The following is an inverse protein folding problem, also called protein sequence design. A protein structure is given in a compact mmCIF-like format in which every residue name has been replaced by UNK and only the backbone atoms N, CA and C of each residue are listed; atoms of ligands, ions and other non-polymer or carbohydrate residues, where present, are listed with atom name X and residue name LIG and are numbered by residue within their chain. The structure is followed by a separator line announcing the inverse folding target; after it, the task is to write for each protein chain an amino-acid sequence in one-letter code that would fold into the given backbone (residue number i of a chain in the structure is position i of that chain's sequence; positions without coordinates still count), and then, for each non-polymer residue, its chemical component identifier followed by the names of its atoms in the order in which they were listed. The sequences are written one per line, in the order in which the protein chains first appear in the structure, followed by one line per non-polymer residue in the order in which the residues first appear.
data_IF_230146461756
#
_entry.id   IF_230146461756
#
_cell.length_a   1.000
_cell.length_b   1.000
_cell.length_c   1.000
_cell.angle_alpha   90.00
_cell.angle_beta   90.00
_cell.angle_gamma   90.00
#
_symmetry.space_group_name_H-M   'P 1'
#
loop_
_entity.id
_entity.type
_entity.pdbx_description
1 polymer ?
#
# COMPACT_ATOMS: atom_id res chain seq x y z
N UNK A 1 -27.20 5.79 -20.85
CA UNK A 1 -28.03 4.97 -19.88
C UNK A 1 -27.08 4.62 -18.50
N UNK A 2 -27.22 5.36 -17.35
CA UNK A 2 -26.65 5.61 -15.81
C UNK A 2 -25.69 4.19 -15.14
N UNK A 3 -25.21 4.26 -14.90
CA UNK A 3 -24.52 3.76 -13.24
C UNK A 3 -23.18 4.15 -12.56
N UNK A 4 -23.16 5.29 -12.92
CA UNK A 4 -22.32 6.38 -12.00
C UNK A 4 -22.44 6.92 -10.50
N UNK A 5 -23.82 6.89 -10.14
CA UNK A 5 -24.62 7.03 -9.37
C UNK A 5 -24.68 6.68 -7.80
N UNK A 6 -24.79 5.22 -7.58
CA UNK A 6 -24.91 4.51 -6.85
C UNK A 6 -24.14 4.24 -5.65
N UNK A 7 -22.84 4.34 -5.76
CA UNK A 7 -21.88 4.21 -4.87
C UNK A 7 -21.94 5.64 -3.92
N UNK A 8 -22.13 6.98 -4.17
CA UNK A 8 -22.04 8.21 -3.54
C UNK A 8 -23.53 8.32 -3.10
N UNK A 9 -24.47 7.82 -3.25
CA UNK A 9 -25.94 7.60 -2.53
C UNK A 9 -25.56 6.85 -1.20
N UNK A 10 -24.94 5.48 -1.36
CA UNK A 10 -24.85 4.54 -0.22
C UNK A 10 -24.13 5.45 0.95
N UNK A 11 -23.19 6.26 0.17
CA UNK A 11 -22.18 7.06 1.14
C UNK A 11 -22.76 8.29 1.84
N UNK A 12 -24.07 8.24 1.32
CA UNK A 12 -24.82 10.06 2.29
C UNK A 12 -25.77 9.16 3.20
N UNK A 13 -26.29 7.79 3.03
CA UNK A 13 -27.31 7.06 3.47
C UNK A 13 -26.93 6.89 5.30
N UNK A 14 -25.17 6.17 4.98
CA UNK A 14 -24.78 5.74 5.76
C UNK A 14 -24.38 6.67 7.15
N UNK A 15 -24.23 8.35 6.81
CA UNK A 15 -23.96 8.92 7.36
C UNK A 15 -25.13 9.48 8.17
N UNK A 16 -26.61 9.58 7.45
CA UNK A 16 -27.53 10.27 8.49
C UNK A 16 -27.82 8.76 9.36
N UNK A 17 -27.63 7.95 9.12
CA UNK A 17 -27.51 7.18 10.19
C UNK A 17 -26.75 7.05 11.77
N UNK A 18 -25.92 8.35 11.62
CA UNK A 18 -24.61 8.85 12.83
C UNK A 18 -25.54 9.57 13.77
N UNK A 19 -27.01 10.14 13.64
CA UNK A 19 -27.73 10.87 14.15
C UNK A 19 -27.27 9.86 15.72
N UNK A 20 -26.71 11.05 16.39
CA UNK A 20 -26.23 10.45 18.24
C UNK A 20 -27.72 10.66 18.93
N UNK A 21 -27.70 9.11 19.49
CA UNK A 21 -28.76 9.90 20.39
C UNK A 21 -28.34 10.77 21.36
N UNK A 22 -29.17 12.22 21.51
CA UNK A 22 -29.24 13.49 22.56
C UNK A 22 -29.56 12.29 23.89
N UNK A 23 -28.52 11.77 24.74
CA UNK A 23 -29.04 11.73 26.24
C UNK A 23 -28.75 13.29 26.99
N UNK A 24 -29.59 13.42 27.06
CA UNK A 24 -29.77 14.54 27.99
C UNK A 24 -29.61 14.01 29.64
N UNK A 25 -28.56 14.58 29.93
CA UNK A 25 -28.54 14.23 31.58
C UNK A 25 -27.59 15.92 32.41
N UNK A 26 -28.90 16.87 32.56
CA UNK A 26 -28.44 18.09 33.66
C UNK A 26 -28.72 17.32 34.85
N UNK A 27 -28.05 18.24 36.12
CA UNK A 27 -27.92 18.51 37.29
C UNK A 27 -26.73 17.25 37.63
N UNK A 28 -26.05 17.41 38.75
CA UNK A 28 -26.02 18.39 39.47
C UNK A 28 -24.38 18.40 40.05
N UNK A 29 -23.82 19.70 40.55
CA UNK A 29 -22.34 19.62 40.94
C UNK A 29 -22.15 19.49 42.26
N UNK A 30 -20.97 18.68 42.37
CA UNK A 30 -20.58 18.52 43.93
C UNK A 30 -18.56 18.08 43.30
N UNK A 31 -18.38 18.84 44.20
CA UNK A 31 -16.61 19.19 44.47
C UNK A 31 -15.85 18.07 45.06
N UNK A 32 -14.73 17.89 44.78
CA UNK A 32 -13.69 17.27 45.77
C UNK A 32 -13.75 15.97 45.18
N UNK A 33 -12.59 15.89 44.28
CA UNK A 33 -11.03 15.11 44.86
C UNK A 33 -11.25 13.28 45.27
N UNK A 34 -11.60 12.48 44.19
CA UNK A 34 -11.39 10.91 44.48
C UNK A 34 -11.01 10.14 43.18
N UNK A 35 -11.15 10.71 42.24
CA UNK A 35 -11.21 10.01 40.83
C UNK A 35 -9.63 9.09 40.04
N UNK A 36 -8.27 9.58 40.74
CA UNK A 36 -7.03 9.42 40.73
C UNK A 36 -7.09 7.86 40.46
N UNK A 37 -7.29 7.14 41.91
CA UNK A 37 -7.53 5.93 42.13
C UNK A 37 -7.84 4.56 41.29
N UNK A 38 -9.28 4.78 40.70
CA UNK A 38 -9.62 4.13 39.99
C UNK A 38 -8.99 3.64 38.83
N UNK A 39 -8.93 4.49 37.98
CA UNK A 39 -8.08 4.61 36.49
C UNK A 39 -6.71 4.11 36.56
N UNK A 40 -6.30 3.75 37.54
CA UNK A 40 -5.07 3.19 37.53
C UNK A 40 -4.69 1.73 37.51
N UNK A 41 -5.67 1.32 38.44
CA UNK A 41 -6.38 -0.20 39.05
C UNK A 41 -7.00 -0.65 38.17
N UNK A 42 -7.84 0.25 37.16
CA UNK A 42 -8.65 -0.59 35.38
C UNK A 42 -7.49 -0.91 34.32
N UNK A 43 -6.25 0.60 34.47
CA UNK A 43 -5.18 0.40 33.49
C UNK A 43 -4.21 -0.92 33.98
N UNK A 44 -3.81 -1.38 35.33
CA UNK A 44 -3.37 -2.26 35.59
C UNK A 44 -3.76 -3.83 35.53
N UNK A 45 -5.18 -3.69 35.58
CA UNK A 45 -5.63 -5.30 35.31
C UNK A 45 -6.00 -5.66 33.59
N UNK A 46 -6.03 -4.03 32.88
CA UNK A 46 -5.78 -3.96 31.74
C UNK A 46 -4.62 -5.31 30.96
N UNK A 47 -3.34 -4.33 31.47
CA UNK A 47 -1.91 -5.06 31.10
C UNK A 47 -1.55 -5.71 31.91
N UNK A 48 -1.94 -6.41 33.03
CA UNK A 48 -2.01 -7.65 33.33
C UNK A 48 -2.14 -9.01 32.54
N UNK A 49 -4.03 -8.60 32.03
CA UNK A 49 -4.48 -9.40 30.47
C UNK A 49 -3.28 -9.29 29.56
N UNK A 50 -3.44 -8.68 29.42
CA UNK A 50 -2.52 -8.09 28.17
C UNK A 50 -0.99 -9.09 28.61
N UNK A 51 -0.38 -8.54 29.66
CA UNK A 51 0.57 -9.57 29.33
C UNK A 51 0.44 -11.36 29.74
N UNK A 52 -0.70 -11.44 30.21
CA UNK A 52 -1.21 -13.09 30.48
C UNK A 52 -1.25 -13.68 29.60
N UNK A 53 -1.81 -12.95 28.41
CA UNK A 53 -2.10 -13.75 26.71
C UNK A 53 -1.13 -13.65 25.56
N UNK A 54 -0.01 -11.98 25.86
CA UNK A 54 0.92 -11.89 24.89
C UNK A 54 2.41 -11.89 25.60
N UNK A 55 2.43 -12.20 26.39
CA UNK A 55 3.93 -12.14 27.09
C UNK A 55 4.07 -10.45 27.26
N UNK A 56 5.71 -10.35 28.04
CA UNK A 56 5.95 -8.75 28.09
C UNK A 56 5.78 -8.29 26.51
N UNK A 57 5.33 -7.32 26.19
CA UNK A 57 5.09 -6.66 25.13
C UNK A 57 5.85 -5.18 25.90
N UNK A 58 7.35 -5.46 25.70
CA UNK A 58 8.32 -4.61 25.28
C UNK A 58 8.43 -3.48 24.42
N UNK A 59 7.84 -2.49 24.86
CA UNK A 59 7.37 -1.29 24.24
C UNK A 59 8.89 -0.62 23.33
N UNK A 60 9.21 -0.80 22.37
CA UNK A 60 9.91 -0.32 21.83
C UNK A 60 10.50 1.38 21.44
N UNK A 61 11.26 1.81 22.29
CA UNK A 61 11.05 3.11 22.36
C UNK A 61 11.61 4.09 20.89
N UNK A 62 11.51 3.18 19.85
CA UNK A 62 11.57 3.67 18.28
C UNK A 62 11.28 2.97 17.43
N UNK A 63 10.65 1.76 17.93
CA UNK A 63 10.10 1.01 16.45
C UNK A 63 8.71 1.88 15.47
N UNK A 64 9.90 1.95 13.93
CA UNK A 64 8.72 2.00 13.41
C UNK A 64 7.83 1.13 13.10
N UNK A 65 6.56 1.02 13.47
CA UNK A 65 5.25 0.40 13.17
C UNK A 65 5.22 -0.93 12.85
N UNK A 66 6.09 -2.00 13.30
CA UNK A 66 6.57 -3.05 12.34
C UNK A 66 6.25 -3.99 13.15
N UNK A 67 6.01 -4.33 14.49
CA UNK A 67 5.54 -5.22 15.14
C UNK A 67 4.00 -5.57 15.01
N UNK A 68 4.12 -6.86 13.52
CA UNK A 68 2.78 -7.50 13.25
C UNK A 68 1.91 -8.12 14.41
N UNK A 69 2.72 -8.39 15.71
CA UNK A 69 2.15 -8.85 17.35
C UNK A 69 1.21 -7.44 18.16
N UNK A 70 1.88 -6.61 17.47
CA UNK A 70 1.55 -5.45 18.42
C UNK A 70 0.28 -4.86 18.06
N UNK A 71 0.21 -5.14 16.30
CA UNK A 71 -1.37 -4.53 16.01
C UNK A 71 -1.82 -6.05 15.62
N UNK A 72 -1.53 -6.73 15.68
CA UNK A 72 -2.79 -8.37 15.97
C UNK A 72 -3.08 -8.15 17.60
N UNK A 73 -2.66 -7.35 18.47
CA UNK A 73 -2.76 -7.63 19.69
C UNK A 73 -3.98 -6.31 19.86
N UNK A 74 -3.73 -5.26 19.01
CA UNK A 74 -4.59 -4.07 19.13
C UNK A 74 -5.73 -3.82 18.37
N UNK A 75 -5.76 -5.41 17.81
CA UNK A 75 -7.07 -5.38 16.93
C UNK A 75 -7.99 -6.09 17.70
N UNK A 76 -7.16 -7.90 18.48
CA UNK A 76 -8.35 -8.32 19.71
C UNK A 76 -8.52 -7.72 20.41
N UNK A 77 -8.40 -6.75 20.88
CA UNK A 77 -8.47 -5.82 21.83
C UNK A 77 -9.63 -4.97 21.84
N UNK A 78 -9.72 -4.60 20.03
CA UNK A 78 -11.07 -4.00 19.59
C UNK A 78 -12.16 -4.90 19.49
N UNK A 79 -12.03 -6.33 18.85
CA UNK A 79 -13.13 -7.48 19.04
C UNK A 79 -13.72 -7.66 20.61
N UNK A 80 -12.46 -7.42 21.29
CA UNK A 80 -13.13 -7.63 22.87
C UNK A 80 -13.89 -6.52 23.13
N UNK A 81 -14.45 -5.24 22.23
CA UNK A 81 -14.84 -4.59 22.84
C UNK A 81 -14.42 -3.40 23.92
N UNK A 82 -12.93 -3.10 23.91
CA UNK A 82 -12.31 -2.47 24.21
C UNK A 82 -12.06 -1.20 23.96
N UNK A 83 -12.17 -0.10 24.55
CA UNK A 83 -12.12 1.33 24.09
C UNK A 83 -10.50 1.55 23.09
N UNK A 84 -10.55 2.46 21.94
CA UNK A 84 -9.32 2.59 21.08
C UNK A 84 -8.26 3.40 22.26
N UNK A 85 -8.66 3.86 22.38
CA UNK A 85 -7.67 5.08 24.06
C UNK A 85 -7.02 4.23 24.43
N UNK A 86 -7.65 3.33 25.25
CA UNK A 86 -7.25 2.06 26.37
C UNK A 86 -6.27 0.83 25.60
N UNK A 87 -6.97 0.62 24.40
CA UNK A 87 -6.32 -0.25 23.81
C UNK A 87 -4.70 -0.15 23.16
N UNK A 88 -4.91 1.62 22.77
CA UNK A 88 -3.89 2.25 22.15
C UNK A 88 -2.98 2.20 22.97
N UNK A 89 -3.07 2.87 24.74
CA UNK A 89 -2.04 2.57 25.49
C UNK A 89 -1.80 1.48 26.11
N UNK A 90 -2.41 0.13 25.91
CA UNK A 90 -2.17 -1.27 26.22
C UNK A 90 -0.78 -1.92 25.55
N UNK A 91 -1.11 -1.45 24.07
CA UNK A 91 -0.20 -1.73 23.00
C UNK A 91 0.96 -0.80 22.33
N UNK A 92 0.83 0.48 23.25
CA UNK A 92 1.72 1.39 22.67
C UNK A 92 1.45 1.97 20.87
N UNK A 93 0.27 1.97 20.84
CA UNK A 93 0.25 2.17 19.40
C UNK A 93 0.19 3.98 19.40
N UNK A 94 0.73 4.91 18.86
CA UNK A 94 -0.09 5.94 18.42
C UNK A 94 -1.49 6.18 18.78
N UNK A 95 -2.05 7.05 18.73
CA UNK A 95 -3.38 7.49 18.55
C UNK A 95 -4.16 7.46 17.43
N UNK A 96 -3.57 8.60 17.21
CA UNK A 96 -3.68 8.44 15.19
C UNK A 96 -3.66 7.13 14.61
N UNK A 97 -2.79 6.41 14.67
CA UNK A 97 -2.53 4.97 13.79
C UNK A 97 -3.88 3.92 14.17
N UNK A 98 -4.03 3.90 16.16
CA UNK A 98 -5.50 3.36 16.18
C UNK A 98 -6.71 3.48 15.74
N UNK A 99 -6.97 4.66 15.56
CA UNK A 99 -8.36 5.63 14.88
C UNK A 99 -8.06 4.82 13.56
N UNK A 100 -6.51 5.00 12.86
CA UNK A 100 -7.02 4.42 11.11
C UNK A 100 -7.07 3.16 10.91
N UNK A 101 -6.29 2.32 12.08
CA UNK A 101 -6.78 0.52 12.21
C UNK A 101 -8.33 0.31 12.19
N UNK A 102 -8.56 1.21 13.03
CA UNK A 102 -10.61 1.09 13.27
C UNK A 102 -11.07 1.29 11.89
N UNK A 103 -10.91 2.01 11.74
CA UNK A 103 -11.28 2.75 10.34
C UNK A 103 -11.18 1.66 9.34
N UNK A 104 -9.95 1.38 8.96
CA UNK A 104 -9.48 0.41 7.91
C UNK A 104 -10.16 -1.46 8.02
N UNK A 105 -10.43 -1.23 9.54
CA UNK A 105 -11.13 -2.62 9.95
C UNK A 105 -12.26 -2.51 9.70
N UNK A 106 -12.79 -1.64 9.83
CA UNK A 106 -15.01 -1.52 9.57
C UNK A 106 -14.84 -1.49 8.13
N UNK A 107 -13.97 -0.79 7.54
CA UNK A 107 -14.25 -0.93 5.88
C UNK A 107 -13.56 -2.33 5.27
N UNK A 108 -12.55 -3.65 5.98
CA UNK A 108 -12.02 -4.57 5.14
C UNK A 108 -12.08 -5.57 6.79
N UNK A 109 -13.15 -5.95 6.91
CA UNK A 109 -13.48 -6.61 8.37
C UNK A 109 -13.14 -8.15 8.31
N UNK A 110 -12.97 -8.71 7.34
CA UNK A 110 -12.04 -9.72 6.84
C UNK A 110 -10.16 -9.72 6.08
N UNK A 111 -10.03 -8.33 6.03
CA UNK A 111 -8.50 -7.90 5.83
C UNK A 111 -7.84 -7.77 7.53
N UNK A 112 -7.08 -8.97 7.38
CA UNK A 112 -5.69 -9.14 8.64
C UNK A 112 -5.11 -7.78 9.23
N UNK A 113 -4.02 -8.15 9.79
CA UNK A 113 -3.78 -6.78 10.21
C UNK A 113 -3.65 -5.59 9.20
N UNK A 114 -3.90 -4.22 9.31
CA UNK A 114 -3.55 -3.79 8.57
C UNK A 114 -1.85 -3.10 8.12
N UNK A 115 -1.15 -3.74 6.99
CA UNK A 115 0.19 -3.89 6.75
C UNK A 115 0.64 -2.14 5.92
N UNK A 116 1.00 -1.96 6.19
CA UNK A 116 1.79 -0.43 5.70
C UNK A 116 2.19 -1.09 4.80
N UNK A 117 1.52 -1.10 3.35
CA UNK A 117 2.27 -1.57 1.81
C UNK A 117 2.91 -1.15 1.59
N UNK A 118 4.00 -1.49 1.25
CA UNK A 118 5.49 -1.15 0.78
C UNK A 118 5.25 0.14 -0.36
N UNK A 119 5.50 1.28 -0.21
CA UNK A 119 5.22 2.15 -1.36
C UNK A 119 6.29 1.20 -2.64
N UNK A 120 5.53 0.48 -3.16
CA UNK A 120 6.11 -0.48 -4.52
C UNK A 120 6.56 0.57 -5.48
N UNK A 121 7.45 -0.14 -5.75
CA UNK A 121 8.33 0.44 -7.04
C UNK A 121 6.84 0.72 -7.97
N UNK A 122 6.93 1.92 -8.19
CA UNK A 122 5.93 2.74 -9.32
C UNK A 122 5.93 1.57 -10.60
N UNK A 123 5.01 0.76 -11.27
CA UNK A 123 5.22 -0.12 -12.55
C UNK A 123 5.64 1.23 -13.24
N UNK A 124 6.53 0.76 -14.22
CA UNK A 124 7.08 1.29 -15.33
C UNK A 124 6.01 1.64 -16.10
N UNK A 125 5.46 2.71 -16.02
CA UNK A 125 4.25 3.37 -17.36
C UNK A 125 4.90 3.45 -18.64
N UNK A 126 4.85 1.89 -19.63
CA UNK A 126 4.86 2.20 -20.67
C UNK A 126 4.06 2.71 -21.24
N UNK A 127 4.98 3.62 -22.09
CA UNK A 127 3.86 3.91 -23.34
C UNK A 127 3.14 2.13 -24.65
N UNK A 128 4.17 1.48 -24.16
CA UNK A 128 4.16 0.10 -25.03
C UNK A 128 3.06 -1.17 -24.29
N UNK A 129 2.68 -1.49 -24.95
CA UNK A 129 1.71 -2.81 -24.92
C UNK A 129 1.91 -3.57 -25.35
N UNK A 130 1.21 -4.93 -25.16
CA UNK A 130 1.28 -6.36 -25.67
C UNK A 130 2.07 -6.07 -26.98
N UNK A 131 0.79 -5.47 -27.54
CA UNK A 131 0.34 -5.16 -29.43
C UNK A 131 1.76 -5.07 -29.98
N UNK A 132 2.82 -4.22 -29.39
CA UNK A 132 3.94 -3.90 -29.49
C UNK A 132 4.53 -5.35 -29.48
N UNK A 133 4.84 -5.39 -28.69
CA UNK A 133 5.72 -6.66 -28.49
C UNK A 133 5.68 -7.64 -29.44
N UNK A 134 4.79 -8.15 -29.70
CA UNK A 134 4.17 -9.20 -30.46
C UNK A 134 4.62 -8.67 -32.22
N UNK A 135 4.38 -7.25 -32.40
CA UNK A 135 5.32 -6.92 -33.23
C UNK A 135 6.48 -6.67 -33.49
N UNK A 136 6.80 -6.36 -32.31
CA UNK A 136 8.66 -6.76 -32.25
C UNK A 136 9.53 -8.10 -32.05
N UNK A 137 8.62 -9.29 -32.03
CA UNK A 137 8.71 -10.55 -31.83
C UNK A 137 8.47 -10.83 -33.49
N UNK A 138 7.69 -10.77 -34.26
CA UNK A 138 7.57 -11.14 -35.33
C UNK A 138 8.61 -10.27 -36.10
N UNK A 139 8.76 -9.06 -36.30
CA UNK A 139 9.73 -8.38 -36.97
C UNK A 139 11.40 -8.91 -36.61
N UNK A 140 11.60 -9.51 -35.50
CA UNK A 140 12.85 -9.88 -35.59
C UNK A 140 12.60 -11.11 -35.94
N UNK A 141 12.22 -12.23 -35.68
CA UNK A 141 11.88 -13.36 -36.27
C UNK A 141 12.63 -13.45 -37.58
N UNK A 142 11.86 -12.49 -38.18
CA UNK A 142 12.41 -12.39 -40.01
C UNK A 142 13.45 -11.53 -39.78
N UNK A 143 13.73 -10.78 -39.33
CA UNK A 143 15.08 -9.83 -39.58
C UNK A 143 15.88 -9.92 -38.01
N UNK A 144 16.60 -10.88 -37.92
CA UNK A 144 17.49 -11.33 -37.02
C UNK A 144 18.61 -10.26 -36.29
N UNK A 145 19.07 -9.75 -37.24
CA UNK A 145 20.13 -8.48 -37.24
C UNK A 145 19.73 -7.08 -37.13
N UNK A 146 18.40 -6.92 -37.26
CA UNK A 146 17.86 -5.47 -37.01
C UNK A 146 18.23 -4.73 -35.51
N UNK A 147 18.70 -3.48 -36.11
CA UNK A 147 19.05 -2.81 -35.43
C UNK A 147 18.02 -2.16 -34.49
N UNK A 148 18.35 -1.77 -33.02
CA UNK A 148 17.70 -1.10 -31.88
C UNK A 148 16.68 0.20 -32.68
N UNK A 149 17.62 1.01 -33.19
CA UNK A 149 17.16 2.07 -34.20
C UNK A 149 16.29 2.24 -35.54
N UNK A 150 16.26 0.88 -36.31
CA UNK A 150 15.34 0.74 -36.77
C UNK A 150 14.15 -0.33 -36.20
N UNK A 151 14.26 -0.79 -35.49
CA UNK A 151 12.46 -1.31 -34.88
C UNK A 151 12.25 -0.30 -34.18
N UNK A 152 13.02 0.74 -33.60
CA UNK A 152 11.87 1.81 -33.41
C UNK A 152 11.12 2.90 -33.96
N UNK A 153 12.14 2.96 -35.09
CA UNK A 153 11.60 3.66 -36.00
C UNK A 153 10.22 3.18 -36.95
N UNK A 154 10.68 1.70 -37.39
CA UNK A 154 9.60 0.86 -37.68
C UNK A 154 8.54 0.64 -36.92
N UNK A 155 8.53 0.74 -35.51
CA UNK A 155 7.19 0.97 -34.50
C UNK A 155 6.72 2.36 -34.85
N UNK A 156 7.28 3.42 -35.16
CA UNK A 156 6.96 4.86 -34.99
C UNK A 156 5.87 4.93 -36.35
N UNK A 157 6.21 3.88 -37.13
CA UNK A 157 5.71 3.98 -38.61
C UNK A 157 4.38 3.41 -38.65
N UNK A 158 4.14 1.93 -38.04
CA UNK A 158 3.29 1.26 -37.91
C UNK A 158 1.83 1.60 -36.64
N UNK A 159 2.48 2.40 -35.89
CA UNK A 159 1.85 2.97 -34.65
C UNK A 159 1.68 4.69 -34.49
N UNK A 160 0.97 5.20 -35.58
CA UNK A 160 1.36 6.86 -35.67
C UNK A 160 0.35 7.05 -33.93
N UNK A 161 1.18 8.36 -33.90
CA UNK A 161 1.13 8.65 -32.11
C UNK A 161 2.07 8.19 -31.19
N UNK A 162 2.62 6.89 -31.28
CA UNK A 162 3.88 5.94 -30.53
C UNK A 162 5.06 7.12 -30.64
N UNK A 163 5.24 7.87 -29.42
CA UNK A 163 6.71 8.37 -29.21
C UNK A 163 7.27 7.85 -28.01
N UNK A 164 8.54 7.01 -28.68
CA UNK A 164 9.28 6.49 -27.64
C UNK A 164 10.76 6.47 -27.92
N UNK A 165 11.49 6.52 -26.84
CA UNK A 165 13.10 6.85 -26.19
C UNK A 165 13.53 5.66 -26.81
N UNK A 166 14.77 5.80 -27.35
CA UNK A 166 15.79 4.63 -27.95
C UNK A 166 15.65 3.56 -26.24
N UNK A 167 15.91 4.14 -25.28
CA UNK A 167 16.49 3.49 -23.66
C UNK A 167 15.31 3.28 -22.87
N UNK A 168 14.06 3.61 -23.30
CA UNK A 168 12.46 2.63 -23.43
C UNK A 168 12.03 1.71 -24.32
N UNK A 169 12.17 1.77 -25.36
CA UNK A 169 12.29 0.59 -26.42
C UNK A 169 13.47 -1.04 -25.67
N UNK A 170 14.15 -0.25 -25.13
CA UNK A 170 15.27 -0.86 -24.77
C UNK A 170 14.94 -1.70 -23.37
N UNK A 171 14.76 -0.96 -22.53
CA UNK A 171 14.22 -1.45 -21.25
C UNK A 171 12.53 -2.57 -21.78
N UNK A 172 11.48 -2.07 -22.92
CA UNK A 172 10.38 -3.06 -22.84
C UNK A 172 10.99 -4.06 -23.74
N UNK A 173 11.91 -4.05 -24.26
CA UNK A 173 12.10 -5.55 -25.07
C UNK A 173 12.77 -6.41 -24.05
N UNK A 174 13.73 -5.95 -23.58
CA UNK A 174 13.88 -6.25 -22.05
C UNK A 174 13.36 -7.57 -21.34
N UNK A 175 11.96 -6.50 -20.87
CA UNK A 175 11.67 -7.00 -19.50
C UNK A 175 10.39 -7.72 -20.35
N UNK A 176 9.63 -7.32 -21.17
CA UNK A 176 8.42 -7.79 -21.68
C UNK A 176 8.37 -8.64 -22.60
N UNK A 177 9.26 -8.31 -23.85
CA UNK A 177 9.89 -9.28 -24.82
C UNK A 177 10.44 -10.34 -24.66
N UNK A 178 11.42 -10.44 -23.20
CA UNK A 178 12.43 -11.20 -22.86
C UNK A 178 13.85 -11.21 -24.04
N UNK A 179 13.55 -10.12 -24.84
CA UNK A 179 15.03 -10.47 -25.75
C UNK A 179 16.11 -9.17 -25.27
N UNK A 180 17.33 -9.69 -25.91
CA UNK A 180 18.52 -9.26 -25.07
C UNK A 180 19.54 -9.46 -26.29
N UNK A 181 19.57 -7.75 -27.02
CA UNK A 181 20.40 -7.74 -28.11
C UNK A 181 21.99 -7.24 -27.26
N UNK A 182 22.68 -8.04 -28.12
CA UNK A 182 24.36 -7.82 -28.17
C UNK A 182 24.95 -6.52 -29.09
N UNK A 183 25.61 -6.06 -28.22
CA UNK A 183 27.11 -4.87 -29.06
C UNK A 183 27.39 -5.52 -29.99
N UNK A 184 27.17 -5.44 -31.49
CA UNK A 184 28.72 -5.75 -32.35
C UNK A 184 30.00 -4.89 -32.33
N UNK A 185 30.85 -5.42 -31.63
CA UNK A 185 32.22 -5.22 -31.96
C UNK A 185 32.54 -5.16 -33.37
N UNK A 186 32.93 -3.71 -33.45
CA UNK A 186 33.58 -3.00 -34.17
C UNK A 186 35.24 -3.90 -34.51
N UNK A 187 35.00 -4.64 -35.81
CA UNK A 187 36.52 -5.62 -36.42
C UNK A 187 37.24 -4.20 -36.25
N UNK A 188 38.62 -4.45 -35.99
CA UNK A 188 39.53 -3.10 -36.05
C UNK A 188 40.13 -3.77 -37.20
N UNK A 189 39.87 -2.50 -38.59
CA UNK A 189 40.85 -2.48 -39.55
C UNK A 189 42.02 -2.65 -39.46
N UNK A 190 42.55 -4.37 -40.05
CA UNK A 190 44.09 -4.38 -40.08
C UNK A 190 45.18 -3.19 -40.53
N UNK A 191 45.61 -2.63 -39.32
CA UNK A 191 46.87 -1.80 -39.36
C UNK A 191 47.24 -1.80 -40.60
N UNK A 192 47.35 -1.75 -41.67
CA UNK A 192 48.75 -1.82 -43.04
C UNK A 192 49.84 -1.25 -42.43
N UNK A 193 50.82 -2.04 -42.03
CA UNK A 193 52.50 -1.45 -41.45
C UNK A 193 52.83 -0.99 -42.66
N UNK A 194 53.28 0.18 -43.11
CA UNK A 194 54.22 0.82 -43.91
C UNK A 194 55.51 0.96 -43.25
#
# INVERSE_FOLDING_TARGET
MRTKCNLSLKRAEILQELKLPDSSDDEEESESESKKGNSKRKQECLKAFAEENFGKLEVPEKAKHSNRKVTEGFILLIDDGVAIKDAAATTGIKLSSAYNYRKLRVMNPNNGVPYRNKRGRKEPCYKLKDVHADFIIKHIDVHSTANLMQIKDLLCEEFPGLEISKSALHRFMKNVCALSMKRLEKIPAKKKRS
#
